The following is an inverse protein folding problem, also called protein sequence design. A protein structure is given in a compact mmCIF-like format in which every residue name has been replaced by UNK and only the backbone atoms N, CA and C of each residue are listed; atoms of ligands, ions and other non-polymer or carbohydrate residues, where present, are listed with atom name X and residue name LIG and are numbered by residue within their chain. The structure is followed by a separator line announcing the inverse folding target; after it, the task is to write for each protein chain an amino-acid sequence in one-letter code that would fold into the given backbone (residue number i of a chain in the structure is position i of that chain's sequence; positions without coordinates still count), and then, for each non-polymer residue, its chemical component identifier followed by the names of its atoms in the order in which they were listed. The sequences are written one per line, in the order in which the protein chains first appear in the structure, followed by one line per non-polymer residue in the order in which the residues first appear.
data_IF_189431569071
#
_entry.id   IF_189431569071
#
_cell.length_a   1.000
_cell.length_b   1.000
_cell.length_c   1.000
_cell.angle_alpha   90.00
_cell.angle_beta   90.00
_cell.angle_gamma   90.00
#
_symmetry.space_group_name_H-M   'P 1'
#
loop_
_entity.id
_entity.type
_entity.pdbx_description
1 polymer ?
#
# COMPACT_ATOMS: atom_id res chain seq x y z
N UNK A 1 -18.09 -10.54 -14.12
CA UNK A 1 -17.10 -9.98 -13.12
C UNK A 1 -15.84 -10.61 -13.42
N UNK A 2 -14.96 -9.08 -13.82
CA UNK A 2 -14.04 -10.01 -15.24
C UNK A 2 -12.90 -10.20 -13.51
N UNK A 3 -12.39 -11.36 -14.14
CA UNK A 3 -11.50 -12.08 -12.93
C UNK A 3 -10.10 -10.93 -12.79
N UNK A 4 -9.92 -10.52 -11.97
CA UNK A 4 -8.88 -9.22 -11.33
C UNK A 4 -7.54 -10.30 -11.70
N UNK A 5 -6.58 -10.27 -12.62
CA UNK A 5 -5.15 -10.55 -13.14
C UNK A 5 -4.24 -9.79 -11.56
N UNK A 6 -3.75 -10.34 -10.79
CA UNK A 6 -3.11 -10.29 -9.57
C UNK A 6 -1.45 -10.03 -10.30
N UNK A 7 -0.83 -8.79 -10.86
CA UNK A 7 0.15 -9.52 -11.21
C UNK A 7 1.18 -9.89 -10.37
N UNK A 8 2.15 -11.13 -10.58
CA UNK A 8 3.12 -11.39 -9.46
C UNK A 8 3.68 -10.65 -8.49
N UNK A 9 4.28 -9.57 -8.85
CA UNK A 9 5.34 -8.55 -8.06
C UNK A 9 3.95 -8.18 -6.59
N UNK A 10 2.98 -8.44 -6.98
CA UNK A 10 2.00 -7.82 -5.84
C UNK A 10 1.60 -9.12 -4.84
N UNK A 11 1.80 -10.10 -5.46
CA UNK A 11 1.07 -11.53 -4.58
C UNK A 11 1.86 -11.82 -3.17
N UNK A 12 3.49 -11.51 -2.92
CA UNK A 12 3.74 -11.67 -1.82
C UNK A 12 3.52 -10.17 -1.28
N UNK A 13 2.87 -9.07 -1.06
CA UNK A 13 2.85 -8.44 -0.31
C UNK A 13 1.08 -8.60 -0.06
N UNK A 14 0.12 -8.96 -1.12
CA UNK A 14 -1.27 -9.88 -0.59
C UNK A 14 -1.04 -10.92 0.60
N UNK A 15 -0.06 -11.79 0.20
CA UNK A 15 0.13 -12.67 1.26
C UNK A 15 -0.14 -11.98 2.80
N UNK A 16 1.31 -10.82 2.72
CA UNK A 16 1.12 -9.85 4.25
C UNK A 16 -0.23 -9.61 4.67
N UNK A 17 -0.86 -9.15 3.81
CA UNK A 17 -1.59 -8.14 4.09
C UNK A 17 -2.96 -9.15 4.31
N UNK A 18 -3.35 -9.68 3.98
CA UNK A 18 -3.74 -11.38 4.32
C UNK A 18 -4.00 -11.79 5.30
N UNK A 19 -2.04 -11.79 5.90
CA UNK A 19 -2.02 -12.27 6.88
C UNK A 19 -2.07 -11.39 8.13
N UNK A 20 -2.97 -10.09 8.20
CA UNK A 20 -3.04 -9.30 9.23
C UNK A 20 -2.37 -8.14 9.16
N UNK A 21 -1.30 -7.94 8.08
CA UNK A 21 -0.47 -6.73 8.23
C UNK A 21 -1.28 -5.43 7.58
N UNK A 22 -0.97 -4.43 8.04
CA UNK A 22 -1.71 -3.11 7.61
C UNK A 22 -0.14 -2.30 6.29
N UNK A 23 -0.93 -2.08 6.07
CA UNK A 23 -0.36 -1.18 4.76
C UNK A 23 -0.60 -0.11 5.18
N UNK A 24 0.89 1.31 5.17
CA UNK A 24 1.01 2.49 5.58
C UNK A 24 1.30 2.64 4.26
N UNK A 25 0.66 3.86 3.96
CA UNK A 25 1.19 5.03 3.04
C UNK A 25 1.56 6.37 4.02
N UNK A 26 2.90 6.96 3.27
CA UNK A 26 3.25 8.33 4.09
C UNK A 26 3.84 9.08 3.00
N UNK A 27 3.40 10.45 2.88
CA UNK A 27 3.51 11.80 2.07
C UNK A 27 5.44 11.68 2.50
N UNK A 28 6.01 11.66 1.08
CA UNK A 28 7.67 11.71 1.49
C UNK A 28 8.27 12.37 0.47
N UNK A 29 8.93 13.21 0.20
CA UNK A 29 9.81 13.96 -0.71
C UNK A 29 11.31 13.39 -0.86
N UNK A 30 11.16 11.90 -0.79
CA UNK A 30 12.67 11.82 -0.90
C UNK A 30 12.74 11.05 -2.42
N UNK A 31 13.96 10.93 -3.22
CA UNK A 31 13.56 10.51 -4.63
C UNK A 31 13.13 9.61 -4.84
N UNK A 32 12.79 8.44 -4.13
CA UNK A 32 12.22 6.74 -4.19
C UNK A 32 10.49 7.40 -4.14
N UNK A 33 10.36 8.39 -3.37
CA UNK A 33 8.32 8.56 -3.87
C UNK A 33 8.48 9.74 -4.64
N UNK A 34 9.31 10.91 -5.13
CA UNK A 34 9.11 12.22 -5.53
C UNK A 34 9.57 11.55 -7.43
N UNK A 35 10.43 10.69 -7.59
CA UNK A 35 11.22 10.78 -9.25
C UNK A 35 10.52 8.98 -9.44
N UNK A 36 10.31 8.38 -8.78
CA UNK A 36 10.25 6.64 -8.79
C UNK A 36 8.95 6.29 -8.27
N UNK A 37 8.20 7.35 -7.28
CA UNK A 37 6.87 6.90 -6.71
C UNK A 37 5.70 7.67 -6.81
N UNK A 38 4.82 7.85 -6.31
CA UNK A 38 3.62 8.83 -6.71
C UNK A 38 3.66 9.81 -5.35
N UNK A 39 4.39 10.45 -4.92
CA UNK A 39 4.67 11.11 -3.87
C UNK A 39 4.32 10.66 -2.58
N UNK A 40 4.45 9.35 -2.42
CA UNK A 40 4.07 8.42 -1.02
C UNK A 40 5.73 7.33 -0.97
N UNK A 41 5.96 7.05 0.22
CA UNK A 41 6.37 5.70 0.59
C UNK A 41 5.35 4.59 1.24
N UNK A 42 5.78 3.59 0.97
CA UNK A 42 4.71 2.79 1.64
C UNK A 42 5.42 1.05 2.31
N UNK A 43 4.89 0.89 3.61
CA UNK A 43 5.37 0.22 4.47
C UNK A 43 4.70 -0.84 5.13
N UNK A 44 4.78 -2.17 5.35
CA UNK A 44 3.62 -2.69 6.58
C UNK A 44 3.92 -2.26 7.87
N UNK A 45 2.79 -2.47 8.53
CA UNK A 45 3.50 -2.48 10.04
C UNK A 45 2.28 -3.91 10.31
N UNK A 46 2.78 -4.36 11.37
CA UNK A 46 4.24 -4.07 12.44
C UNK A 46 5.35 -4.46 12.10
N UNK A 47 5.67 -4.93 10.39
CA UNK A 47 6.97 -5.54 10.45
C UNK A 47 7.81 -4.23 9.93
N UNK A 48 7.48 -3.27 9.90
CA UNK A 48 8.03 -2.12 9.05
C UNK A 48 8.94 -2.00 7.27
N UNK A 49 8.38 -2.93 6.76
CA UNK A 49 8.89 -3.73 5.61
C UNK A 49 8.30 -2.75 4.40
N UNK A 50 9.16 -2.58 3.52
CA UNK A 50 9.20 -1.38 2.35
C UNK A 50 8.04 -2.07 1.87
N UNK A 51 7.12 -2.02 0.88
CA UNK A 51 6.65 -2.10 -0.21
C UNK A 51 6.54 -1.24 -1.23
N UNK A 52 6.72 -1.72 -2.63
CA UNK A 52 6.95 -0.68 -3.64
C UNK A 52 5.62 -0.16 -4.06
N UNK A 53 5.75 1.07 -4.38
CA UNK A 53 4.56 2.01 -4.50
C UNK A 53 3.50 1.48 -5.81
N UNK A 54 4.44 0.68 -6.84
CA UNK A 54 3.18 -0.23 -7.87
C UNK A 54 2.55 -1.37 -7.35
N UNK A 55 3.26 -1.46 -6.43
CA UNK A 55 1.99 -2.88 -5.31
C UNK A 55 1.37 -2.24 -4.76
N UNK A 56 1.65 -1.18 -3.94
CA UNK A 56 0.77 -0.77 -2.99
C UNK A 56 -0.35 0.45 -3.66
N UNK A 57 0.10 1.00 -4.88
CA UNK A 57 -0.90 1.94 -5.86
C UNK A 57 -1.71 0.50 -6.48
N UNK A 58 -1.72 -0.45 -6.71
CA UNK A 58 -2.38 -1.50 -7.27
C UNK A 58 -3.28 -2.04 -6.76
N UNK A 59 -3.24 -2.07 -4.99
CA UNK A 59 -4.37 -2.74 -4.17
C UNK A 59 -5.17 -1.84 -3.83
N UNK A 60 -4.62 -0.35 -3.52
CA UNK A 60 -5.70 1.17 -4.01
C UNK A 60 -6.26 1.14 -4.97
N UNK A 61 -6.29 1.03 -5.96
CA UNK A 61 -6.77 1.21 -7.09
C UNK A 61 -8.07 0.08 -7.80
N UNK A 62 -7.85 -1.23 -7.14
CA UNK A 62 -8.38 -2.24 -7.36
C UNK A 62 -9.47 -2.77 -6.21
N UNK A 63 -9.49 -1.65 -4.95
CA UNK A 63 -9.90 -2.05 -4.03
C UNK A 63 -9.30 -3.43 -3.13
N UNK A 64 -8.44 -3.81 -3.62
CA UNK A 64 -7.92 -5.09 -2.59
C UNK A 64 -7.40 -4.91 -1.20
N UNK A 65 -7.27 -3.20 -0.97
CA UNK A 65 -7.29 -2.73 0.50
C UNK A 65 -8.07 -1.61 0.54
N UNK A 66 -8.59 -1.65 1.99
CA UNK A 66 -9.55 -0.12 2.56
C UNK A 66 -9.06 0.64 3.12
N UNK A 67 -8.66 1.75 3.35
CA UNK A 67 -8.82 2.46 4.02
C UNK A 67 -8.77 2.41 5.90
N UNK A 68 -8.37 2.54 6.80
CA UNK A 68 -8.64 2.40 7.82
C UNK A 68 -8.04 3.59 8.45
N UNK A 69 -8.84 4.34 9.69
CA UNK A 69 -8.84 5.54 10.15
C UNK A 69 -8.97 6.71 8.84
N UNK A 70 -9.48 7.35 9.67
CA UNK A 70 -9.58 8.98 9.12
C UNK A 70 -8.34 9.85 9.09
N UNK A 71 -7.66 9.95 8.03
CA UNK A 71 -6.43 10.51 8.07
C UNK A 71 -6.44 12.07 8.65
N UNK A 72 -6.64 12.12 10.05
CA UNK A 72 -6.76 13.67 10.28
C UNK A 72 -5.63 14.32 11.03
N UNK A 73 -4.75 13.78 10.24
CA UNK A 73 -3.33 14.96 10.12
C UNK A 73 -2.39 14.94 8.84
N UNK A 74 -3.54 14.43 7.93
CA UNK A 74 -3.04 14.48 6.39
C UNK A 74 -1.71 14.16 5.78
N UNK A 75 -0.99 13.62 6.58
CA UNK A 75 0.10 13.15 6.43
C UNK A 75 0.86 11.43 5.91
N UNK A 76 -0.24 10.62 6.71
CA UNK A 76 -0.37 9.12 6.93
C UNK A 76 -1.21 8.54 6.51
N UNK A 77 -2.06 7.39 5.60
CA UNK A 77 -3.27 6.86 5.57
C UNK A 77 -2.84 5.29 5.55
N UNK A 78 -3.50 4.29 6.44
CA UNK A 78 -3.87 3.44 7.10
C UNK A 78 -4.83 2.41 5.86
N UNK A 79 -4.38 1.43 5.46
CA UNK A 79 -4.89 0.14 5.16
C UNK A 79 -4.98 -1.06 5.11
N UNK A 80 -6.29 -2.00 5.27
CA UNK A 80 -6.83 -3.11 5.75
C UNK A 80 -6.42 -4.13 4.65
N UNK A 81 -6.53 -5.45 4.33
CA UNK A 81 -7.27 -6.51 3.65
C UNK A 81 -8.87 -6.04 3.41
N UNK A 82 -9.33 -5.64 1.98
CA UNK A 82 -10.57 -5.30 1.89
C UNK A 82 -11.35 -6.45 2.04
#
# INVERSE_FOLDING_TARGET
MDDLKIPHYVKPFLGRIRGGATLVSQVSQSEEATEKGDGHIYFTHPDGRPVGAASAVFCIRNGLVTPEGDDLFGGSQTYRAA
#
